data_IF_438907487266
#
_entry.id   IF_438907487266
#
_cell.length_a   1.000
_cell.length_b   1.000
_cell.length_c   1.000
_cell.angle_alpha   90.00
_cell.angle_beta   90.00
_cell.angle_gamma   90.00
#
_symmetry.space_group_name_H-M   'P 1'
#
loop_
_entity.id
_entity.type
_entity.pdbx_description
1 polymer ?
#
# COMPACT_ATOMS: atom_id res chain seq x y z
N UNK A 1 -36.06 8.10 -7.55
CA UNK A 1 -35.57 6.67 -8.42
C UNK A 1 -34.57 6.85 -8.58
N UNK A 2 -33.35 7.90 -8.11
CA UNK A 2 -32.00 7.77 -8.69
C UNK A 2 -30.72 7.76 -7.46
N UNK A 3 -31.08 7.61 -6.58
CA UNK A 3 -30.16 7.46 -5.26
C UNK A 3 -29.19 5.75 -5.27
N UNK A 4 -29.43 5.38 -5.78
CA UNK A 4 -29.00 3.81 -6.06
C UNK A 4 -27.55 4.21 -7.67
N UNK A 5 -27.43 5.13 -7.97
CA UNK A 5 -26.60 5.45 -8.58
C UNK A 5 -25.35 6.36 -8.06
N UNK A 6 -25.38 7.01 -7.33
CA UNK A 6 -24.39 7.87 -6.90
C UNK A 6 -24.12 6.67 -5.55
N UNK A 7 -22.88 6.84 -5.76
CA UNK A 7 -21.36 6.10 -5.02
C UNK A 7 -20.98 6.55 -3.32
N UNK A 8 -21.47 7.75 -3.50
CA UNK A 8 -21.63 8.36 -2.34
C UNK A 8 -22.88 7.75 -1.67
N UNK A 9 -23.75 6.93 -2.15
CA UNK A 9 -24.42 6.21 -0.49
C UNK A 9 -24.52 4.69 -0.23
N UNK A 10 -23.15 4.33 -1.20
CA UNK A 10 -22.90 3.15 -1.10
C UNK A 10 -21.18 3.06 -0.51
N UNK A 11 -20.33 3.73 -0.32
CA UNK A 11 -19.36 3.96 0.49
C UNK A 11 -19.67 4.63 1.85
N UNK A 12 -20.85 4.98 2.09
CA UNK A 12 -21.59 5.15 3.52
C UNK A 12 -22.17 4.39 4.43
N UNK A 13 -21.72 2.97 3.62
CA UNK A 13 -22.20 1.89 4.57
C UNK A 13 -21.20 0.36 4.71
N UNK A 14 -21.76 -0.26 5.04
CA UNK A 14 -20.43 -1.58 5.61
C UNK A 14 -20.07 -2.25 4.08
N UNK A 15 -19.26 -2.52 4.07
CA UNK A 15 -18.87 -3.55 2.74
C UNK A 15 -19.14 -4.67 2.31
N UNK A 16 -19.56 -5.33 3.50
CA UNK A 16 -19.77 -6.83 3.62
C UNK A 16 -20.70 -7.42 4.37
N UNK A 17 -21.46 -8.33 4.39
CA UNK A 17 -21.60 -8.77 5.67
C UNK A 17 -21.39 -9.00 7.24
N UNK A 18 -19.84 -9.15 6.75
CA UNK A 18 -19.19 -9.24 8.47
C UNK A 18 -19.63 -7.90 8.97
N UNK A 19 -18.74 -7.22 8.26
CA UNK A 19 -19.04 -5.25 8.38
C UNK A 19 -20.27 -5.11 9.06
N UNK A 20 -21.72 -5.13 8.66
CA UNK A 20 -22.73 -5.13 8.79
C UNK A 20 -23.25 -6.24 10.57
N UNK A 21 -22.64 -7.07 10.46
CA UNK A 21 -22.73 -7.82 12.13
C UNK A 21 -21.90 -7.41 13.08
N UNK A 22 -20.66 -7.12 12.83
CA UNK A 22 -19.74 -6.19 13.99
C UNK A 22 -20.34 -5.53 14.43
N UNK A 23 -20.81 -4.17 13.54
CA UNK A 23 -21.54 -3.22 14.03
C UNK A 23 -22.37 -3.03 14.68
N UNK A 24 -23.25 -4.18 15.60
CA UNK A 24 -24.59 -4.61 15.68
C UNK A 24 -24.25 -4.79 17.73
N UNK A 25 -22.91 -4.84 17.90
CA UNK A 25 -22.97 -5.09 18.86
C UNK A 25 -22.44 -4.23 19.81
N UNK A 26 -22.44 -3.29 19.60
CA UNK A 26 -21.72 -1.70 20.36
C UNK A 26 -22.85 -0.79 19.72
N UNK A 27 -23.73 -0.35 20.87
CA UNK A 27 -24.75 0.83 21.00
C UNK A 27 -26.33 0.12 20.03
N UNK A 28 -26.92 -0.41 20.63
CA UNK A 28 -28.29 0.41 20.12
C UNK A 28 -29.10 1.55 19.86
N UNK A 29 -29.30 1.71 18.69
CA UNK A 29 -29.69 2.87 17.95
C UNK A 29 -28.47 3.86 17.57
N UNK A 30 -28.67 3.99 16.39
CA UNK A 30 -28.56 5.37 15.34
C UNK A 30 -27.91 4.87 14.32
N UNK A 31 -28.57 4.23 13.21
CA UNK A 31 -28.56 4.58 11.92
C UNK A 31 -30.18 4.34 10.91
N UNK A 32 -31.23 5.47 11.49
CA UNK A 32 -31.70 5.34 10.64
C UNK A 32 -32.20 7.05 10.05
N UNK A 33 -30.69 7.56 9.85
CA UNK A 33 -31.43 8.77 8.86
C UNK A 33 -29.61 9.06 7.77
N UNK A 34 -29.54 8.04 6.87
CA UNK A 34 -28.88 8.78 5.75
C UNK A 34 -28.89 7.80 4.95
N UNK A 35 -29.90 7.90 4.25
CA UNK A 35 -30.24 7.15 2.67
C UNK A 35 -30.33 6.10 2.49
N UNK A 36 -31.36 4.91 3.20
CA UNK A 36 -31.24 3.69 2.86
C UNK A 36 -32.15 3.43 1.52
N UNK A 37 -30.90 2.77 1.10
CA UNK A 37 -30.81 1.68 0.36
C UNK A 37 -31.81 0.27 1.05
N UNK A 38 -32.75 -0.24 -0.22
CA UNK A 38 -33.27 -1.72 0.40
C UNK A 38 -32.40 -2.81 0.94
N UNK A 39 -32.24 -2.46 2.27
CA UNK A 39 -31.21 -3.73 2.73
C UNK A 39 -32.55 -5.23 2.34
N UNK A 40 -32.25 -5.65 1.27
CA UNK A 40 -32.53 -7.06 0.29
C UNK A 40 -32.10 -7.91 1.43
N UNK A 41 -33.10 -9.44 1.56
CA UNK A 41 -32.95 -10.75 2.50
C UNK A 41 -31.72 -11.19 1.57
N UNK A 42 -31.31 -11.50 0.28
CA UNK A 42 -30.68 -11.73 -0.56
C UNK A 42 -29.70 -11.79 -0.14
N UNK A 43 -28.55 -12.75 -0.59
CA UNK A 43 -27.24 -12.91 -0.13
C UNK A 43 -26.30 -13.08 -1.55
N UNK A 44 -25.73 -12.13 -1.60
CA UNK A 44 -24.58 -12.44 -2.98
C UNK A 44 -23.26 -12.61 -2.29
N UNK A 45 -22.27 -13.23 -2.81
CA UNK A 45 -21.05 -13.50 -2.57
C UNK A 45 -19.92 -13.62 -3.92
N UNK A 46 -19.22 -12.53 -3.34
CA UNK A 46 -17.95 -12.34 -4.50
C UNK A 46 -16.94 -13.65 -4.21
N UNK A 47 -15.87 -13.96 -4.91
CA UNK A 47 -14.98 -14.59 -4.50
C UNK A 47 -13.92 -13.45 -5.35
N UNK A 48 -12.96 -12.84 -4.96
CA UNK A 48 -11.93 -12.37 -5.88
C UNK A 48 -10.59 -12.73 -4.65
N UNK A 49 -9.62 -13.20 -6.00
CA UNK A 49 -8.19 -12.84 -5.67
C UNK A 49 -7.64 -11.70 -6.50
N UNK A 50 -6.60 -11.43 -5.64
CA UNK A 50 -5.91 -10.47 -5.62
C UNK A 50 -4.29 -10.81 -6.17
N UNK A 51 -4.09 -10.41 -7.32
CA UNK A 51 -2.69 -10.92 -8.06
C UNK A 51 -2.06 -9.52 -8.00
N UNK A 52 -0.91 -9.72 -7.27
CA UNK A 52 0.51 -8.93 -7.24
C UNK A 52 1.02 -9.05 -8.79
N UNK A 53 0.67 -7.78 -10.00
CA UNK A 53 1.13 -8.11 -10.87
C UNK A 53 2.58 -7.12 -10.38
N UNK A 54 3.90 -7.25 -11.56
CA UNK A 54 4.68 -6.23 -12.18
C UNK A 54 4.76 -4.47 -11.71
N UNK A 55 3.21 -4.13 -11.08
CA UNK A 55 2.84 -2.71 -10.60
C UNK A 55 2.59 -2.73 -8.75
N UNK A 56 3.73 -2.01 -8.47
CA UNK A 56 3.10 -1.33 -7.07
C UNK A 56 2.00 -0.79 -6.94
N UNK A 57 1.28 -0.30 -5.77
CA UNK A 57 0.25 0.68 -5.61
C UNK A 57 1.07 1.47 -4.83
N UNK A 58 1.83 1.70 -4.54
CA UNK A 58 2.91 2.16 -3.41
C UNK A 58 3.30 3.20 -4.21
N UNK A 59 2.99 4.66 -4.24
CA UNK A 59 3.12 5.49 -5.01
C UNK A 59 5.14 5.96 -4.74
N UNK A 60 5.00 5.89 -4.07
CA UNK A 60 6.66 6.45 -3.49
C UNK A 60 8.00 4.96 -4.01
N UNK A 61 7.52 4.23 -4.06
CA UNK A 61 8.31 2.85 -4.54
C UNK A 61 7.90 2.90 -6.40
N UNK A 62 6.82 3.43 -6.52
CA UNK A 62 6.68 3.83 -7.86
C UNK A 62 8.00 4.92 -8.26
N UNK A 63 7.64 5.72 -7.66
CA UNK A 63 8.25 7.08 -7.91
C UNK A 63 10.32 7.12 -7.98
N UNK A 64 10.41 5.93 -7.36
CA UNK A 64 12.07 5.58 -7.12
C UNK A 64 11.95 4.48 -8.32
N UNK A 65 11.29 3.58 -8.89
CA UNK A 65 11.37 2.39 -9.91
C UNK A 65 11.13 3.52 -11.00
N UNK A 66 10.18 4.47 -11.17
CA UNK A 66 10.36 5.54 -12.71
C UNK A 66 10.82 6.56 -11.90
N UNK A 67 12.04 6.79 -11.35
CA UNK A 67 13.11 7.79 -11.60
C UNK A 67 13.16 8.71 -12.49
N UNK A 68 13.99 8.37 -13.92
CA UNK A 68 13.93 8.36 -14.82
C UNK A 68 12.77 9.60 -15.30
N UNK A 69 11.94 9.15 -15.09
CA UNK A 69 10.39 9.60 -16.06
C UNK A 69 9.74 10.31 -14.91
N UNK A 70 10.24 10.62 -13.44
CA UNK A 70 9.42 11.40 -12.70
C UNK A 70 9.73 12.55 -12.59
N UNK A 71 9.13 13.45 -12.17
CA UNK A 71 8.51 14.85 -11.80
C UNK A 71 9.55 15.19 -11.31
N UNK A 72 9.83 14.53 -9.85
CA UNK A 72 10.38 14.40 -8.73
C UNK A 72 11.88 14.36 -8.15
N UNK A 73 12.87 15.33 -7.56
CA UNK A 73 14.15 15.09 -7.43
C UNK A 73 14.26 13.64 -6.74
N UNK A 74 15.68 13.03 -7.05
CA UNK A 74 15.97 11.76 -6.79
C UNK A 74 16.03 11.98 -5.09
N UNK A 75 16.37 13.33 -4.82
CA UNK A 75 16.84 13.17 -3.34
C UNK A 75 14.88 12.62 -2.46
N UNK A 76 14.01 13.60 -3.29
CA UNK A 76 12.90 13.03 -3.14
C UNK A 76 12.48 11.71 -2.78
N UNK A 77 12.57 10.98 -4.05
CA UNK A 77 11.93 9.67 -4.49
C UNK A 77 13.27 8.54 -3.02
N UNK A 78 14.17 9.23 -2.58
CA UNK A 78 15.17 8.35 -1.82
C UNK A 78 14.95 8.33 -0.83
N UNK A 79 14.17 9.95 -0.16
CA UNK A 79 13.57 10.17 1.43
C UNK A 79 12.63 9.42 1.43
N UNK A 80 11.43 9.32 0.63
CA UNK A 80 10.40 8.71 0.56
C UNK A 80 10.32 7.44 0.38
N UNK A 81 11.23 6.39 -0.16
CA UNK A 81 11.65 5.16 -0.07
C UNK A 81 11.73 4.96 1.41
N UNK A 82 12.43 5.36 2.39
CA UNK A 82 12.63 4.80 3.73
C UNK A 82 11.92 5.15 4.36
N UNK A 83 10.33 5.82 4.03
CA UNK A 83 8.76 5.55 4.77
C UNK A 83 8.21 4.30 4.19
N UNK A 84 8.43 3.60 3.17
CA UNK A 84 7.67 2.40 2.65
C UNK A 84 8.18 1.77 3.52
N UNK A 85 7.10 0.63 3.27
CA UNK A 85 7.56 -0.85 4.47
C UNK A 85 7.68 -1.75 3.79
N UNK A 86 8.83 -2.18 4.73
CA UNK A 86 9.76 -3.32 4.20
C UNK A 86 9.22 -4.42 3.64
N UNK A 87 7.81 -4.58 4.15
CA UNK A 87 7.30 -6.23 3.52
C UNK A 87 6.78 -5.86 2.12
N UNK A 88 6.61 -4.47 1.61
CA UNK A 88 6.57 -4.01 0.25
C UNK A 88 7.88 -3.87 -0.88
N UNK A 89 8.96 -3.25 0.01
CA UNK A 89 10.03 -2.95 -0.64
C UNK A 89 10.48 -4.79 -1.36
N UNK A 90 10.13 -5.66 -0.20
CA UNK A 90 11.38 -6.99 -0.44
C UNK A 90 10.44 -7.75 -1.23
N UNK A 91 9.32 -7.65 -1.73
CA UNK A 91 7.99 -7.94 -2.95
C UNK A 91 9.07 -6.97 -4.16
N UNK A 92 9.60 -6.22 -3.97
CA UNK A 92 10.21 -5.82 -5.52
C UNK A 92 11.89 -5.35 -5.52
N UNK A 93 12.19 -5.86 -4.44
CA UNK A 93 13.83 -5.79 -3.91
C UNK A 93 14.96 -6.34 -5.05
N UNK A 94 14.42 -6.66 -6.15
CA UNK A 94 15.46 -6.75 -7.55
C UNK A 94 15.45 -5.66 -8.02
N UNK A 95 14.02 -5.21 -8.43
CA UNK A 95 13.85 -3.73 -9.15
C UNK A 95 14.24 -2.56 -8.39
N UNK A 96 14.28 -2.51 -7.22
CA UNK A 96 14.64 -1.60 -5.99
C UNK A 96 16.25 -1.77 -5.91
N UNK A 97 16.22 -2.56 -5.84
CA UNK A 97 18.46 -2.83 -6.22
C UNK A 97 18.89 -2.32 -7.23
N UNK A 98 18.23 -2.56 -8.59
CA UNK A 98 18.34 -1.72 -9.96
C UNK A 98 18.41 -0.63 -9.89
N UNK A 99 16.87 -0.33 -9.55
CA UNK A 99 16.93 1.30 -9.65
C UNK A 99 18.21 2.04 -9.13
N UNK A 100 18.37 1.45 -7.84
CA UNK A 100 19.86 2.11 -6.46
C UNK A 100 20.83 2.50 -7.25
N UNK A 101 21.24 0.88 -7.76
CA UNK A 101 22.23 1.17 -8.37
C UNK A 101 22.94 1.75 -9.58
N UNK A 102 21.71 2.01 -10.46
CA UNK A 102 21.60 2.94 -11.59
C UNK A 102 21.48 4.30 -11.35
N UNK A 103 21.31 4.59 -10.03
CA UNK A 103 20.99 5.73 -9.45
C UNK A 103 22.65 5.75 -8.99
N UNK A 104 23.30 5.80 -8.27
CA UNK A 104 24.66 5.48 -7.60
C UNK A 104 25.50 5.88 -8.88
N UNK A 105 25.32 4.52 -10.06
CA UNK A 105 26.13 4.88 -10.90
C UNK A 105 26.11 5.91 -11.83
N UNK A 106 25.15 6.79 -11.97
CA UNK A 106 24.73 7.52 -13.19
C UNK A 106 25.13 9.17 -12.13
N UNK A 107 24.87 8.46 -10.53
CA UNK A 107 25.16 10.20 -9.91
C UNK A 107 26.53 10.29 -9.00
N UNK A 108 27.68 9.50 -10.04
CA UNK A 108 28.85 9.15 -9.05
C UNK A 108 30.24 10.11 -8.94
N UNK A 109 29.46 11.49 -9.82
CA UNK A 109 30.33 12.70 -9.36
C UNK A 109 30.04 13.57 -8.32
N UNK A 110 29.26 13.24 -7.73
CA UNK A 110 28.41 13.95 -6.19
C UNK A 110 28.52 12.75 -5.16
N UNK A 111 29.63 12.64 -4.50
CA UNK A 111 28.97 11.57 -3.07
C UNK A 111 27.81 12.00 -2.36
N UNK A 112 26.75 12.48 -1.88
CA UNK A 112 25.42 13.42 -1.85
C UNK A 112 24.83 12.01 -1.72
N UNK A 113 24.87 11.12 -2.61
CA UNK A 113 23.86 10.11 -2.70
C UNK A 113 24.33 8.88 -2.13
N UNK A 114 25.53 8.31 -2.00
CA UNK A 114 26.30 7.60 -1.61
C UNK A 114 25.95 6.97 -0.40
N UNK A 115 25.69 8.03 0.70
CA UNK A 115 25.05 7.79 2.07
C UNK A 115 23.50 7.46 1.99
N UNK A 116 22.81 8.11 1.10
CA UNK A 116 21.48 7.57 1.19
C UNK A 116 21.42 6.28 0.61
N UNK A 117 21.53 5.81 -0.60
CA UNK A 117 22.22 4.60 -0.91
C UNK A 117 22.30 3.86 0.29
N UNK A 118 23.24 3.87 1.10
CA UNK A 118 23.30 2.95 2.10
C UNK A 118 22.83 2.83 3.33
N UNK A 119 22.01 4.12 3.43
CA UNK A 119 21.01 4.30 4.52
C UNK A 119 19.05 3.48 4.43
N UNK A 120 18.88 3.44 3.05
CA UNK A 120 17.90 2.75 2.28
C UNK A 120 18.49 1.13 2.21
N UNK A 121 19.40 0.61 1.86
CA UNK A 121 20.49 -0.99 1.53
C UNK A 121 20.15 -0.93 3.46
N UNK A 122 20.60 -0.31 4.21
CA UNK A 122 20.58 -0.82 5.76
C UNK A 122 19.75 -0.94 6.38
N UNK A 123 18.05 -0.10 5.83
CA UNK A 123 16.84 -0.12 6.27
C UNK A 123 16.18 -1.19 5.62
N UNK A 124 16.48 -1.48 4.28
CA UNK A 124 16.19 -3.04 3.97
C UNK A 124 16.38 -4.25 4.90
N UNK A 125 17.54 -3.81 4.85
CA UNK A 125 18.39 -5.06 5.69
C UNK A 125 17.77 -5.79 7.42
N UNK A 126 17.13 -4.32 7.99
CA UNK A 126 16.73 -4.32 9.33
C UNK A 126 15.22 -5.02 8.88
N UNK A 127 14.56 -4.48 7.55
CA UNK A 127 12.99 -4.82 7.82
C UNK A 127 12.89 -6.33 7.35
N UNK A 128 13.92 -6.39 6.39
CA UNK A 128 13.90 -8.46 6.16
C UNK A 128 13.84 -9.21 7.78
N UNK A 129 15.31 -8.33 8.55
CA UNK A 129 15.12 -9.14 10.02
C UNK A 129 14.37 -9.36 10.46
N UNK A 130 13.03 -8.25 10.88
CA UNK A 130 11.82 -8.14 11.78
C UNK A 130 10.57 -8.90 10.77
N UNK A 131 10.69 -8.98 9.63
CA UNK A 131 9.90 -9.87 9.09
C UNK A 131 10.13 -11.48 9.11
N UNK A 132 11.63 -11.85 9.12
CA UNK A 132 11.60 -13.23 9.79
C UNK A 132 11.87 -13.66 10.77
N UNK A 133 11.65 -12.70 11.47
CA UNK A 133 11.16 -12.95 12.77
C UNK A 133 9.81 -12.92 13.17
N UNK A 134 8.62 -12.42 12.19
CA UNK A 134 7.22 -12.43 12.51
C UNK A 134 6.77 -13.92 11.87
N UNK A 135 7.41 -14.31 10.74
CA UNK A 135 6.76 -15.46 10.19
C UNK A 135 7.51 -16.93 10.79
N UNK A 136 8.97 -16.45 11.70
CA UNK A 136 9.06 -18.00 13.08
C UNK A 136 8.26 -18.07 13.88
N UNK A 137 7.54 -16.80 14.06
CA UNK A 137 6.86 -16.98 15.59
C UNK A 137 5.05 -17.51 15.21
N UNK A 138 5.37 -17.54 13.85
CA UNK A 138 3.72 -18.57 12.95
C UNK A 138 3.96 -19.35 13.40
N UNK A 139 5.34 -19.89 12.73
CA UNK A 139 5.66 -21.79 12.70
C UNK A 139 5.19 -22.60 14.31
#
# INVERSE_FOLDING_TARGET
MKKAEDARCYLAQPGTKEDVETSNGQAGKLTHHSGMLPLTKDSFQISTLICSTKLTQNVDLLGLLNWRSSHQSIEHNLRKLMEVEGSEIVKFLQDTLDALFNIMMETCESDVYDFLVFDALVSESLSLHTHGERERVRR
#
